data_IF_332737017748
#
_entry.id   IF_332737017748
#
_cell.length_a   1.000
_cell.length_b   1.000
_cell.length_c   1.000
_cell.angle_alpha   90.00
_cell.angle_beta   90.00
_cell.angle_gamma   90.00
#
_symmetry.space_group_name_H-M   'P 1'
#
loop_
_entity.id
_entity.type
_entity.pdbx_description
1 polymer ?
#
# COMPACT_ATOMS: atom_id res chain seq x y z
N UNK A 1 -16.86 -12.75 7.26
CA UNK A 1 -16.73 -13.42 5.87
C UNK A 1 -15.28 -14.10 6.16
N UNK A 2 -15.15 -15.80 5.75
CA UNK A 2 -14.16 -16.42 5.87
C UNK A 2 -13.50 -16.33 4.88
N UNK A 3 -12.16 -15.32 4.43
CA UNK A 3 -11.39 -15.32 3.61
C UNK A 3 -10.55 -16.17 2.96
N UNK A 4 -11.03 -17.39 3.31
CA UNK A 4 -10.57 -18.85 2.62
C UNK A 4 -11.73 -19.24 2.17
N UNK A 5 -12.65 -19.05 1.85
CA UNK A 5 -13.97 -19.72 1.14
C UNK A 5 -13.57 -19.98 -0.48
N UNK A 6 -13.28 -21.02 -0.68
CA UNK A 6 -12.80 -21.16 -1.72
C UNK A 6 -14.29 -21.85 -3.05
N UNK A 7 -15.44 -21.48 -2.65
CA UNK A 7 -16.69 -21.66 -3.27
C UNK A 7 -16.91 -21.27 -4.31
N UNK A 8 -15.97 -19.98 -4.00
CA UNK A 8 -16.18 -18.20 -4.60
C UNK A 8 -15.50 -18.47 -6.12
N UNK A 9 -16.15 -18.63 -7.17
CA UNK A 9 -15.10 -18.26 -8.45
C UNK A 9 -14.49 -17.04 -8.95
N UNK A 10 -12.98 -17.40 -8.83
CA UNK A 10 -12.67 -15.68 -9.53
C UNK A 10 -13.21 -15.21 -10.70
N UNK A 11 -13.61 -14.16 -10.99
CA UNK A 11 -13.33 -13.49 -11.93
C UNK A 11 -12.48 -12.74 -12.56
N UNK A 12 -11.82 -12.47 -13.80
CA UNK A 12 -10.62 -11.73 -14.22
C UNK A 12 -12.09 -10.01 -14.52
N UNK A 13 -11.41 -8.69 -13.83
CA UNK A 13 -11.56 -7.29 -13.85
C UNK A 13 -10.18 -7.06 -15.23
N UNK A 14 -10.63 -6.32 -15.78
CA UNK A 14 -9.64 -5.66 -16.54
C UNK A 14 -9.05 -4.18 -15.18
N UNK A 15 -8.04 -3.65 -16.00
CA UNK A 15 -7.21 -2.54 -15.58
C UNK A 15 -8.10 -1.23 -15.72
N UNK A 16 -8.03 -0.33 -15.01
CA UNK A 16 -8.96 1.10 -15.51
C UNK A 16 -8.22 1.48 -16.07
N UNK A 17 -6.65 1.37 -16.50
CA UNK A 17 -5.86 1.69 -17.74
C UNK A 17 -4.94 1.28 -17.84
N UNK A 18 -3.61 1.54 -19.05
CA UNK A 18 -2.56 0.92 -19.10
C UNK A 18 -1.76 0.76 -17.92
N UNK A 19 -0.84 -0.17 -17.15
CA UNK A 19 -0.10 0.36 -16.29
C UNK A 19 -0.39 0.66 -14.59
N UNK A 20 -2.18 0.44 -14.47
CA UNK A 20 -2.10 0.40 -13.08
C UNK A 20 -2.20 -1.05 -12.47
N UNK A 21 -1.56 -0.81 -11.79
CA UNK A 21 -1.28 -1.73 -10.64
C UNK A 21 -2.14 -1.49 -9.35
N UNK A 22 -2.53 -0.81 -9.03
CA UNK A 22 -3.40 -0.68 -7.70
C UNK A 22 -5.01 -1.84 -8.17
N UNK A 23 -5.62 -1.54 -9.36
CA UNK A 23 -6.48 -2.54 -9.58
C UNK A 23 -6.65 -3.75 -9.44
N UNK A 24 -7.58 -4.49 -8.90
CA UNK A 24 -7.17 -6.18 -8.74
C UNK A 24 -7.94 -6.52 -10.30
N UNK A 25 -6.78 -7.77 -10.58
CA UNK A 25 -6.82 -8.45 -11.78
C UNK A 25 -7.84 -9.75 -11.45
N UNK A 26 -8.44 -9.74 -10.44
CA UNK A 26 -9.09 -11.33 -9.96
C UNK A 26 -10.09 -10.57 -9.19
N UNK A 27 -11.30 -10.48 -9.08
CA UNK A 27 -12.29 -10.30 -8.55
C UNK A 27 -13.47 -11.49 -7.93
N UNK A 28 -14.05 -11.62 -6.47
CA UNK A 28 -14.75 -12.58 -6.57
C UNK A 28 -16.09 -12.34 -5.46
N UNK A 29 -16.85 -12.62 -5.74
CA UNK A 29 -18.07 -12.71 -4.89
C UNK A 29 -18.95 -11.46 -5.16
N UNK A 30 -19.94 -10.96 -4.64
CA UNK A 30 -20.73 -10.21 -5.58
C UNK A 30 -21.46 -9.05 -3.29
N UNK A 31 -21.60 -7.76 -4.71
CA UNK A 31 -22.32 -6.72 -3.51
C UNK A 31 -21.29 -6.81 -2.45
N UNK A 32 -21.94 -6.34 -1.28
CA UNK A 32 -20.95 -6.29 -0.48
C UNK A 32 -19.69 -7.40 0.59
N UNK A 33 -19.79 -7.90 -0.42
CA UNK A 33 -18.66 -9.85 0.25
C UNK A 33 -17.94 -9.68 -1.26
N UNK A 34 -17.66 -8.60 -1.99
CA UNK A 34 -17.41 -8.64 -3.17
C UNK A 34 -15.58 -8.16 -2.60
N UNK A 35 -14.60 -9.65 -2.98
CA UNK A 35 -13.06 -9.28 -3.06
C UNK A 35 -12.48 -9.32 -4.13
N UNK A 36 -11.34 -8.74 -3.99
CA UNK A 36 -9.92 -8.08 -4.91
C UNK A 36 -8.46 -9.16 -4.28
N UNK A 37 -8.43 -9.93 -5.56
CA UNK A 37 -6.97 -10.45 -4.89
C UNK A 37 -5.83 -9.30 -4.97
N UNK A 38 -5.21 -9.48 -3.91
CA UNK A 38 -4.08 -9.00 -3.83
C UNK A 38 -2.53 -10.24 -4.20
N UNK A 39 -1.65 -9.64 -5.60
CA UNK A 39 -0.94 -10.39 -5.90
C UNK A 39 0.43 -9.99 -5.56
N UNK A 40 0.32 -8.64 -4.52
CA UNK A 40 2.34 -8.46 -4.18
C UNK A 40 2.20 -8.76 -2.65
N UNK A 41 1.02 -9.30 -2.06
CA UNK A 41 1.21 -10.16 -0.73
C UNK A 41 2.20 -11.67 -1.11
N UNK A 42 3.40 -11.92 -0.35
CA UNK A 42 4.21 -13.51 -0.55
C UNK A 42 3.15 -13.89 -0.96
N UNK A 43 2.13 -14.42 -0.10
CA UNK A 43 1.22 -15.47 -0.86
C UNK A 43 0.18 -15.10 -1.51
N UNK A 44 0.02 -13.82 -1.76
CA UNK A 44 -1.17 -13.32 -2.26
C UNK A 44 -2.41 -13.38 -1.15
N UNK A 45 -3.73 -12.72 -1.31
CA UNK A 45 -4.64 -12.89 -0.50
C UNK A 45 -5.60 -12.13 -1.06
N UNK A 46 -7.00 -12.79 -0.70
CA UNK A 46 -8.24 -11.97 -0.81
C UNK A 46 -8.32 -10.98 -0.04
N UNK A 47 -9.14 -9.81 -0.61
CA UNK A 47 -9.56 -8.82 0.71
C UNK A 47 -10.88 -7.98 0.40
N UNK A 48 -11.47 -7.52 1.06
CA UNK A 48 -12.65 -7.20 0.91
C UNK A 48 -12.73 -5.95 0.31
N UNK A 49 -13.04 -5.19 -1.27
CA UNK A 49 -13.39 -4.33 -1.86
C UNK A 49 -14.47 -3.10 -0.83
N UNK A 50 -14.95 -3.65 0.01
CA UNK A 50 -16.23 -2.57 0.38
C UNK A 50 -15.63 -2.10 1.33
N UNK A 51 -15.35 -2.93 2.43
CA UNK A 51 -14.35 -2.19 4.30
C UNK A 51 -12.93 -1.78 3.60
N UNK A 52 -13.10 -1.48 2.23
CA UNK A 52 -11.61 -1.06 2.31
C UNK A 52 -10.33 -1.54 2.87
N UNK A 53 -10.25 -3.19 2.98
CA UNK A 53 -9.20 -3.65 3.24
C UNK A 53 -8.42 -3.75 1.93
N UNK A 54 -8.77 -3.88 0.53
CA UNK A 54 -8.23 -4.18 -0.42
C UNK A 54 -7.13 -2.75 -0.17
N UNK A 55 -8.43 -1.36 0.23
CA UNK A 55 -7.36 -0.06 -0.13
C UNK A 55 -6.06 0.12 0.79
N UNK A 56 -6.32 -0.24 2.03
CA UNK A 56 -5.32 -0.44 2.98
C UNK A 56 -4.26 -0.79 2.75
N UNK A 57 -4.28 -2.28 2.28
CA UNK A 57 -3.07 -3.25 1.63
C UNK A 57 -2.48 -2.74 0.57
N UNK A 58 -3.34 -2.22 -0.17
CA UNK A 58 -2.37 -1.84 -1.49
C UNK A 58 -1.66 -0.20 -0.90
N UNK A 59 -2.18 0.16 -0.36
CA UNK A 59 -1.80 1.86 -0.02
C UNK A 59 -1.07 1.77 1.02
N UNK A 60 -0.76 1.18 1.97
CA UNK A 60 0.06 1.32 3.25
C UNK A 60 0.85 -0.12 3.43
N UNK A 61 0.66 -1.51 2.82
CA UNK A 61 1.60 -2.22 2.50
C UNK A 61 2.52 -2.35 1.68
N UNK A 62 1.82 -2.05 0.50
CA UNK A 62 2.55 -1.79 -0.84
C UNK A 62 3.17 -0.51 -1.58
N UNK A 63 2.59 0.31 -0.71
CA UNK A 63 2.70 1.76 -1.27
C UNK A 63 2.32 2.33 -2.33
N UNK A 64 1.02 1.69 -2.95
CA UNK A 64 0.16 1.61 -4.05
C UNK A 64 -1.00 2.79 -4.27
N UNK A 65 -0.96 3.87 -5.00
CA UNK A 65 -1.70 5.26 -4.61
C UNK A 65 -3.17 4.71 -5.75
N UNK A 66 -4.59 4.87 -5.31
CA UNK A 66 -5.83 4.39 -5.72
C UNK A 66 -5.54 5.26 -7.19
N UNK A 67 -5.48 6.71 -7.09
CA UNK A 67 -5.97 7.57 -7.74
C UNK A 67 -4.97 7.14 -9.00
N UNK A 68 -3.75 7.38 -8.83
CA UNK A 68 -2.64 6.80 -10.50
C UNK A 68 -2.67 5.63 -10.52
N UNK A 69 -3.06 4.25 -9.53
CA UNK A 69 -2.96 3.18 -10.03
C UNK A 69 -1.47 2.89 -9.77
N UNK A 70 -0.55 3.90 -9.32
CA UNK A 70 1.03 3.44 -9.13
C UNK A 70 1.27 3.52 -8.14
N UNK A 71 2.73 3.08 -7.50
CA UNK A 71 3.38 3.34 -6.77
C UNK A 71 3.90 4.60 -6.26
N UNK A 72 3.73 5.09 -4.89
CA UNK A 72 3.81 6.44 -4.24
C UNK A 72 5.41 6.65 -4.98
N UNK A 73 5.47 8.08 -4.45
CA UNK A 73 7.00 8.63 -5.32
C UNK A 73 7.95 8.22 -4.23
N UNK A 74 8.86 7.31 -4.15
CA UNK A 74 10.15 7.53 -3.54
C UNK A 74 10.61 8.57 -2.60
N UNK A 75 11.15 9.05 -1.88
CA UNK A 75 12.21 10.02 -1.18
C UNK A 75 13.53 10.32 -2.39
N UNK A 76 13.39 11.44 -2.40
CA UNK A 76 14.42 12.02 -3.31
C UNK A 76 15.84 11.70 -2.90
N UNK A 77 15.90 11.76 -1.03
CA UNK A 77 17.29 11.73 -0.38
C UNK A 77 16.96 10.79 0.58
N UNK A 78 18.00 9.40 1.08
CA UNK A 78 17.56 8.83 2.25
C UNK A 78 19.21 9.22 2.87
N UNK A 79 18.75 9.95 4.35
CA UNK A 79 19.82 9.82 5.27
C UNK A 79 20.33 9.41 6.64
N UNK A 80 21.03 8.51 6.63
CA UNK A 80 21.20 8.11 7.75
C UNK A 80 21.45 8.80 9.15
N UNK A 81 20.11 9.11 9.54
CA UNK A 81 20.53 9.86 10.76
C UNK A 81 20.47 8.91 12.04
N UNK A 82 21.22 9.60 13.48
CA UNK A 82 20.56 8.62 14.86
C UNK A 82 19.57 9.37 14.68
N UNK A 83 18.30 8.72 14.33
CA UNK A 83 16.98 9.31 15.05
C UNK A 83 16.70 9.50 16.38
N UNK A 84 16.74 10.73 16.57
CA UNK A 84 16.65 10.83 18.34
C UNK A 84 15.26 10.78 18.71
N UNK A 85 14.49 10.88 18.07
CA UNK A 85 13.08 10.62 18.07
C UNK A 85 11.95 9.27 17.67
N UNK A 86 13.15 7.99 17.92
CA UNK A 86 12.62 7.12 17.27
C UNK A 86 12.89 6.12 18.31
N UNK A 87 12.24 5.10 19.36
CA UNK A 87 12.70 3.98 20.25
C UNK A 87 13.53 3.22 19.99
N UNK A 88 13.91 2.94 18.49
CA UNK A 88 15.16 2.32 17.96
C UNK A 88 16.35 3.29 17.64
N UNK A 89 17.63 2.65 18.26
CA UNK A 89 18.63 3.80 18.07
C UNK A 89 19.37 3.91 16.41
N UNK A 90 18.62 3.54 15.57
CA UNK A 90 18.89 3.57 14.26
C UNK A 90 17.47 4.00 13.36
N UNK A 91 17.09 5.16 13.36
CA UNK A 91 16.14 4.89 12.55
C UNK A 91 16.42 6.09 11.37
N UNK A 92 16.10 5.59 9.98
CA UNK A 92 15.99 6.21 8.75
C UNK A 92 15.49 7.41 9.45
N UNK A 93 15.83 8.45 8.46
CA UNK A 93 14.88 9.77 7.92
C UNK A 93 15.11 9.38 6.54
N UNK A 94 13.54 10.82 5.69
CA UNK A 94 13.47 10.68 4.12
C UNK A 94 12.85 11.81 3.86
N UNK A 95 13.32 12.57 3.42
CA UNK A 95 12.77 14.46 2.94
C UNK A 95 11.76 13.75 1.63
N UNK A 96 10.96 14.47 2.32
CA UNK A 96 9.34 14.50 0.99
C UNK A 96 9.83 15.65 0.09
N UNK A 97 9.91 15.18 -1.31
CA UNK A 97 9.82 16.13 -2.21
C UNK A 97 9.23 17.83 -2.57
N UNK A 98 7.83 17.13 -2.28
CA UNK A 98 6.94 18.08 -2.19
C UNK A 98 6.62 18.87 -1.02
N UNK A 99 6.60 18.07 0.78
CA UNK A 99 6.76 19.16 1.86
C UNK A 99 7.94 19.94 1.95
N UNK A 100 9.02 19.02 1.55
CA UNK A 100 10.51 19.47 2.14
C UNK A 100 10.83 18.84 3.88
N UNK A 101 10.14 18.28 4.20
CA UNK A 101 9.36 17.48 5.42
C UNK A 101 10.48 16.07 6.02
N UNK A 102 11.22 16.65 6.71
CA UNK A 102 11.46 14.82 7.35
C UNK A 102 10.80 14.22 7.49
N UNK A 103 10.60 12.89 7.29
CA UNK A 103 9.82 11.53 7.54
C UNK A 103 10.54 10.11 8.28
N UNK A 104 10.43 9.86 9.17
CA UNK A 104 10.75 8.71 9.45
C UNK A 104 10.46 7.50 9.26
N UNK A 105 11.65 6.85 8.31
CA UNK A 105 11.95 5.92 7.83
C UNK A 105 12.43 4.62 8.63
N UNK A 106 11.35 3.59 8.96
CA UNK A 106 11.90 2.54 10.08
C UNK A 106 12.50 1.73 9.44
N UNK A 107 13.55 1.13 9.95
CA UNK A 107 14.02 -0.04 9.35
C UNK A 107 13.68 -1.28 9.16
N UNK A 108 13.00 -1.58 10.37
CA UNK A 108 12.35 -2.84 10.75
C UNK A 108 11.00 -3.49 9.73
N UNK A 109 10.68 -5.11 9.16
CA UNK A 109 10.34 -5.53 8.21
C UNK A 109 8.85 -5.15 7.77
N UNK A 110 8.38 -3.39 7.81
CA UNK A 110 7.39 -2.66 7.58
C UNK A 110 7.63 -1.56 7.14
N UNK A 111 8.56 -1.31 5.90
CA UNK A 111 9.55 -0.52 5.13
C UNK A 111 8.17 0.38 4.71
N UNK A 112 8.20 1.55 5.25
CA UNK A 112 7.79 2.97 4.36
C UNK A 112 6.10 2.83 4.61
N UNK A 113 5.54 2.51 5.24
CA UNK A 113 4.28 2.39 5.75
C UNK A 113 3.83 3.83 6.18
N UNK A 114 5.34 4.70 7.38
CA UNK A 114 4.98 6.12 7.88
C UNK A 114 5.19 6.75 6.52
N UNK A 115 5.98 6.43 5.23
CA UNK A 115 5.96 6.98 4.35
C UNK A 115 4.82 7.34 3.35
N UNK A 116 4.60 6.16 3.01
CA UNK A 116 3.04 6.24 2.30
C UNK A 116 1.69 7.07 2.85
N UNK A 117 1.51 7.06 3.97
CA UNK A 117 0.47 7.59 4.69
C UNK A 117 0.90 9.18 4.85
N UNK A 118 1.88 9.38 4.59
CA UNK A 118 2.78 10.86 4.82
C UNK A 118 2.21 11.68 3.58
N UNK A 119 2.63 10.54 2.65
CA UNK A 119 2.68 10.79 1.10
C UNK A 119 1.00 10.79 0.77
N UNK A 120 -0.07 10.21 1.08
CA UNK A 120 -1.12 9.87 0.71
C UNK A 120 -1.78 11.15 0.93
N UNK A 121 -1.44 11.51 2.94
CA UNK A 121 -2.25 13.00 3.62
C UNK A 121 -1.15 13.94 2.92
N UNK A 122 -0.68 14.35 3.00
CA UNK A 122 0.35 15.62 3.19
C UNK A 122 0.76 15.99 1.73
N UNK A 123 1.46 15.19 0.89
CA UNK A 123 2.34 15.39 -0.12
C UNK A 123 1.24 15.40 -1.55
N UNK A 124 0.10 15.72 -1.24
CA UNK A 124 -0.97 16.00 -2.20
C UNK A 124 -0.79 17.18 -3.41
#
# INVERSE_FOLDING_TARGET
>A
MNPEDTSLTPEEQAPRFEGDIYTSHLVRGHGNKREGWCGFCISGRWLELKNSAFWYDKSFNHGINITTGRTFSGPATFLTLNCFRCDEKQGWEALCNTCNKWIPFVSSNKKGITWYRHDYKVCK
#
